data_IF_689383108155
#
_entry.id   IF_689383108155
#
_cell.length_a   1.000
_cell.length_b   1.000
_cell.length_c   1.000
_cell.angle_alpha   90.00
_cell.angle_beta   90.00
_cell.angle_gamma   90.00
#
_symmetry.space_group_name_H-M   'P 1'
#
loop_
_entity.id
_entity.type
_entity.pdbx_description
1 polymer ?
#
# COMPACT_ATOMS: atom_id res chain seq x y z
N UNK A 1 8.54 4.93 -2.13
CA UNK A 1 8.46 5.53 -3.41
C UNK A 1 7.15 5.67 -3.75
N UNK A 2 7.06 7.24 -3.64
CA UNK A 2 5.84 7.66 -4.75
C UNK A 2 5.66 6.31 -6.03
N UNK A 3 4.70 5.77 -6.20
CA UNK A 3 4.40 5.40 -7.06
C UNK A 3 4.22 5.98 -8.23
N UNK A 4 4.57 5.97 -9.73
CA UNK A 4 4.90 6.96 -10.76
C UNK A 4 2.87 6.88 -11.13
N UNK A 5 2.35 6.84 -10.58
CA UNK A 5 0.98 7.51 -11.05
C UNK A 5 0.47 8.57 -11.48
N UNK A 6 1.26 9.45 -11.50
CA UNK A 6 1.10 11.58 -11.79
C UNK A 6 1.61 11.89 -12.87
N UNK A 7 2.65 10.68 -13.40
CA UNK A 7 3.75 11.68 -14.50
C UNK A 7 3.36 10.71 -15.46
N UNK A 8 2.50 11.20 -16.35
CA UNK A 8 2.87 10.53 -17.93
C UNK A 8 1.84 11.78 -18.22
N UNK A 9 2.23 12.98 -18.56
CA UNK A 9 1.74 13.71 -19.51
C UNK A 9 2.50 14.98 -19.26
N UNK A 10 3.78 15.00 -19.69
CA UNK A 10 4.58 15.85 -20.10
C UNK A 10 4.49 16.44 -21.52
N UNK A 11 3.36 17.15 -22.06
CA UNK A 11 3.29 18.09 -23.45
C UNK A 11 4.42 18.71 -23.14
N UNK A 12 5.64 18.18 -23.07
CA UNK A 12 7.19 18.87 -23.96
C UNK A 12 6.34 20.18 -25.32
N UNK A 13 6.10 21.53 -24.87
CA UNK A 13 6.03 22.67 -25.14
C UNK A 13 7.18 23.11 -26.20
N UNK A 14 7.39 22.76 -27.41
CA UNK A 14 8.07 23.84 -28.09
C UNK A 14 8.16 24.93 -27.61
N UNK A 15 8.71 26.08 -27.53
CA UNK A 15 8.35 27.28 -27.83
C UNK A 15 9.11 27.74 -29.30
N UNK A 16 8.11 27.54 -30.13
CA UNK A 16 9.26 28.30 -31.67
C UNK A 16 8.45 29.37 -31.64
N UNK A 17 9.08 30.31 -31.49
CA UNK A 17 8.76 32.02 -31.59
C UNK A 17 8.86 32.03 -33.23
N UNK A 18 7.76 31.97 -33.75
CA UNK A 18 7.37 32.60 -35.19
C UNK A 18 6.59 33.51 -35.16
N UNK A 19 6.97 34.56 -35.24
CA UNK A 19 7.06 36.27 -35.31
C UNK A 19 6.00 36.05 -37.15
N UNK A 20 4.84 35.47 -37.09
CA UNK A 20 4.28 35.59 -38.67
C UNK A 20 2.83 36.41 -38.33
N UNK A 21 3.01 37.19 -39.46
CA UNK A 21 2.18 38.21 -39.73
C UNK A 21 0.94 37.65 -39.45
N UNK A 22 -0.03 37.57 -38.85
CA UNK A 22 -1.72 37.15 -38.66
C UNK A 22 -2.51 37.62 -39.94
N UNK A 23 -2.76 37.19 -40.72
CA UNK A 23 -3.81 37.11 -41.56
C UNK A 23 -4.80 37.30 -41.12
N UNK A 24 -6.08 38.15 -41.22
CA UNK A 24 -7.22 38.23 -40.30
C UNK A 24 -8.31 37.06 -40.46
N UNK A 25 -7.80 35.93 -39.43
CA UNK A 25 -8.44 34.70 -39.55
C UNK A 25 -9.53 35.08 -39.23
N UNK A 26 -11.02 34.49 -39.73
CA UNK A 26 -12.62 34.50 -38.82
C UNK A 26 -12.31 33.92 -37.47
N UNK A 27 -13.39 34.55 -36.68
CA UNK A 27 -13.60 34.25 -35.30
C UNK A 27 -13.75 33.03 -35.21
N UNK A 28 -14.20 32.12 -36.37
CA UNK A 28 -13.93 30.26 -35.84
C UNK A 28 -13.41 29.54 -36.99
N UNK A 29 -11.91 30.16 -37.66
CA UNK A 29 -11.28 29.92 -38.42
C UNK A 29 -10.48 28.90 -37.52
N UNK A 30 -10.37 27.56 -37.41
CA UNK A 30 -9.10 26.57 -36.89
C UNK A 30 -7.91 26.66 -36.86
N UNK A 31 -7.03 26.16 -36.40
CA UNK A 31 -6.11 25.69 -36.85
C UNK A 31 -5.85 24.20 -37.53
N UNK A 32 -4.98 23.88 -38.03
CA UNK A 32 -5.30 22.14 -38.93
C UNK A 32 -5.15 21.24 -37.68
N UNK A 33 -5.20 21.48 -36.41
CA UNK A 33 -5.37 20.28 -35.21
C UNK A 33 -7.08 20.60 -34.45
N UNK A 34 -7.46 21.67 -34.98
CA UNK A 34 -8.77 22.13 -34.80
C UNK A 34 -9.28 23.12 -33.58
N UNK A 35 -7.96 23.13 -33.34
CA UNK A 35 -7.76 24.18 -32.47
C UNK A 35 -8.25 26.15 -32.93
N UNK A 36 -9.47 26.57 -32.13
CA UNK A 36 -9.97 27.70 -31.94
C UNK A 36 -8.96 28.53 -31.86
N UNK A 37 -9.53 29.85 -32.00
CA UNK A 37 -9.16 31.08 -31.99
C UNK A 37 -9.20 31.79 -30.56
N UNK A 38 -10.26 31.25 -30.22
CA UNK A 38 -11.11 31.20 -28.52
C UNK A 38 -10.53 29.90 -27.55
N UNK A 39 -10.06 28.90 -28.26
CA UNK A 39 -9.04 27.93 -27.44
C UNK A 39 -7.56 28.33 -27.21
N UNK A 40 -7.19 28.90 -27.92
CA UNK A 40 -5.54 29.89 -27.91
C UNK A 40 -5.53 30.97 -27.12
N UNK A 41 -7.05 31.81 -26.80
CA UNK A 41 -7.09 33.18 -26.36
C UNK A 41 -7.26 32.63 -24.72
N UNK A 42 -7.78 31.07 -24.65
CA UNK A 42 -8.20 30.86 -23.41
C UNK A 42 -6.71 30.10 -22.59
N UNK A 43 -5.90 29.25 -23.60
CA UNK A 43 -4.96 28.81 -22.95
C UNK A 43 -3.41 29.73 -22.67
N UNK A 44 -3.75 31.11 -23.09
CA UNK A 44 -3.43 32.34 -22.90
C UNK A 44 -3.51 33.06 -21.70
N UNK A 45 -4.07 32.32 -21.03
CA UNK A 45 -5.41 33.67 -19.95
C UNK A 45 -5.14 35.28 -20.02
N UNK A 46 -5.81 34.67 -22.02
CA UNK A 46 -6.26 36.75 -22.08
C UNK A 46 -7.82 36.80 -21.85
N UNK A 47 -8.30 37.02 -20.84
CA UNK A 47 -9.44 37.63 -20.82
C UNK A 47 -10.26 38.74 -21.90
N UNK A 48 -9.44 39.51 -21.87
CA UNK A 48 -9.54 40.83 -22.83
C UNK A 48 -10.04 40.18 -23.81
N UNK A 49 -9.00 39.19 -25.04
CA UNK A 49 -9.42 38.38 -26.16
C UNK A 49 -10.35 37.77 -26.29
N UNK A 50 -10.34 37.21 -24.78
CA UNK A 50 -11.90 35.94 -24.97
C UNK A 50 -13.02 36.69 -24.86
N UNK A 51 -13.07 38.16 -24.22
CA UNK A 51 -14.71 38.91 -24.41
C UNK A 51 -14.59 39.06 -25.91
N UNK A 52 -13.24 39.21 -26.30
CA UNK A 52 -13.75 39.88 -27.89
C UNK A 52 -13.87 38.88 -28.64
N UNK A 53 -13.69 37.53 -28.24
CA UNK A 53 -13.83 36.25 -29.62
C UNK A 53 -15.56 35.81 -28.68
N UNK A 54 -16.34 35.85 -27.70
CA UNK A 54 -17.01 35.71 -27.15
C UNK A 54 -18.36 36.57 -27.87
N UNK A 55 -18.03 37.74 -27.53
CA UNK A 55 -18.90 38.92 -28.10
C UNK A 55 -19.02 39.31 -30.16
N UNK A 56 -17.84 38.15 -30.68
CA UNK A 56 -17.90 38.52 -32.36
C UNK A 56 -18.54 36.68 -32.47
N UNK A 57 -18.81 36.12 -31.74
CA UNK A 57 -19.71 34.40 -31.69
C UNK A 57 -19.17 33.81 -32.18
N UNK A 58 -17.62 33.40 -31.44
CA UNK A 58 -16.90 32.70 -31.13
C UNK A 58 -17.89 31.13 -30.75
N UNK A 59 -17.56 29.68 -31.23
CA UNK A 59 -18.07 29.11 -31.10
C UNK A 59 -17.49 28.78 -30.01
N UNK A 60 -18.57 28.58 -28.64
CA UNK A 60 -17.60 28.39 -27.23
C UNK A 60 -17.87 26.62 -27.00
N UNK A 61 -18.31 25.94 -28.54
CA UNK A 61 -18.77 24.58 -27.81
C UNK A 61 -17.97 23.52 -28.74
N UNK A 62 -16.80 24.35 -29.15
CA UNK A 62 -16.36 23.86 -30.72
C UNK A 62 -15.11 23.15 -29.65
N UNK A 63 -14.82 21.56 -30.64
CA UNK A 63 -13.81 20.64 -29.81
C UNK A 63 -12.97 20.51 -30.74
N UNK A 64 -11.62 20.73 -30.43
CA UNK A 64 -10.32 20.14 -31.31
C UNK A 64 -10.40 18.47 -31.42
N UNK A 65 -9.35 17.97 -32.43
CA UNK A 65 -9.40 16.78 -32.35
C UNK A 65 -9.07 15.82 -31.39
N UNK A 66 -8.79 16.05 -30.31
CA UNK A 66 -8.31 15.64 -28.95
C UNK A 66 -9.59 15.59 -27.71
N UNK A 67 -10.44 16.09 -28.02
CA UNK A 67 -12.14 16.68 -27.53
C UNK A 67 -11.43 18.14 -26.94
N UNK A 68 -10.51 18.54 -26.81
CA UNK A 68 -10.65 19.26 -26.12
C UNK A 68 -11.04 21.04 -26.45
N UNK A 69 -12.12 21.23 -25.24
CA UNK A 69 -12.64 23.14 -26.33
C UNK A 69 -12.21 24.08 -25.30
N UNK A 70 -12.64 24.87 -25.41
CA UNK A 70 -12.26 26.02 -24.36
C UNK A 70 -12.75 25.91 -23.36
N UNK A 71 -13.74 25.68 -22.88
CA UNK A 71 -13.74 25.11 -21.04
C UNK A 71 -12.81 24.32 -20.66
N UNK A 72 -12.66 23.41 -21.73
CA UNK A 72 -11.63 22.35 -20.70
C UNK A 72 -10.27 23.02 -20.26
N UNK A 73 -9.82 23.92 -21.44
CA UNK A 73 -8.81 24.55 -21.41
C UNK A 73 -8.86 25.99 -19.94
N UNK A 74 -10.17 26.35 -19.85
CA UNK A 74 -10.22 27.00 -18.53
C UNK A 74 -10.09 26.39 -17.37
N UNK A 75 -10.57 25.14 -17.38
CA UNK A 75 -10.53 24.67 -16.06
C UNK A 75 -8.91 23.67 -15.65
N UNK A 76 -8.40 23.81 -16.47
CA UNK A 76 -6.59 23.14 -16.56
C UNK A 76 -6.31 24.64 -16.34
N UNK A 77 -6.18 25.66 -16.41
CA UNK A 77 -5.87 27.31 -15.58
C UNK A 77 -6.36 27.51 -14.21
N UNK A 78 -7.65 27.16 -14.32
CA UNK A 78 -8.35 27.37 -12.55
C UNK A 78 -8.96 28.61 -13.02
N UNK A 79 -9.44 29.29 -14.36
CA UNK A 79 -9.53 30.68 -14.14
C UNK A 79 -10.94 30.60 -14.13
N UNK A 80 -11.58 30.75 -12.73
CA UNK A 80 -12.96 30.84 -12.72
C UNK A 80 -13.73 31.97 -13.43
N UNK A 81 -13.22 33.21 -13.27
CA UNK A 81 -13.80 34.21 -14.54
C UNK A 81 -14.15 33.71 -15.71
N UNK A 82 -12.73 33.04 -16.87
CA UNK A 82 -13.09 32.80 -17.73
C UNK A 82 -13.85 31.79 -18.10
N UNK A 83 -14.15 30.71 -17.22
CA UNK A 83 -15.13 29.94 -16.86
C UNK A 83 -16.32 30.02 -17.13
N UNK A 84 -16.53 30.85 -15.96
CA UNK A 84 -18.42 32.16 -15.54
C UNK A 84 -18.58 32.80 -17.31
N UNK A 85 -17.53 33.15 -17.90
CA UNK A 85 -18.08 33.42 -19.52
C UNK A 85 -18.49 32.54 -20.51
N UNK A 86 -17.76 32.10 -20.20
CA UNK A 86 -17.61 30.67 -21.32
C UNK A 86 -19.27 29.93 -20.85
N UNK A 87 -19.30 29.69 -19.68
CA UNK A 87 -20.86 28.68 -19.44
C UNK A 87 -21.83 29.98 -20.15
N UNK A 88 -21.84 30.79 -19.45
CA UNK A 88 -23.03 31.93 -20.07
C UNK A 88 -22.79 32.38 -21.37
N UNK A 89 -22.09 31.93 -21.98
CA UNK A 89 -22.02 32.21 -23.17
C UNK A 89 -22.63 30.57 -23.92
N UNK A 90 -22.93 29.78 -23.20
CA UNK A 90 -23.75 28.27 -23.19
C UNK A 90 -22.46 27.26 -23.64
N UNK A 91 -21.51 27.23 -23.03
CA UNK A 91 -20.62 26.56 -22.72
C UNK A 91 -21.16 25.46 -22.21
N UNK A 92 -20.59 23.91 -22.48
CA UNK A 92 -21.60 22.51 -21.38
C UNK A 92 -20.89 21.95 -20.52
N UNK A 93 -21.33 22.71 -19.04
CA UNK A 93 -20.57 22.69 -18.31
C UNK A 93 -20.20 20.94 -17.69
N UNK A 94 -20.88 20.06 -18.53
CA UNK A 94 -20.78 18.54 -18.47
C UNK A 94 -19.98 17.69 -19.59
N UNK A 95 -19.32 18.72 -20.74
CA UNK A 95 -18.76 18.75 -21.72
C UNK A 95 -17.58 17.55 -21.24
N UNK A 96 -17.65 16.12 -22.21
CA UNK A 96 -17.13 15.27 -22.00
C UNK A 96 -15.81 15.41 -22.45
N UNK A 97 -14.38 15.13 -22.16
CA UNK A 97 -12.98 15.46 -22.66
C UNK A 97 -12.79 13.78 -22.87
N UNK A 98 -11.37 13.60 -23.41
CA UNK A 98 -11.33 11.85 -23.52
C UNK A 98 -11.49 10.94 -22.22
N UNK A 99 -11.69 10.26 -22.39
CA UNK A 99 -12.19 9.45 -21.46
C UNK A 99 -13.47 9.61 -20.05
N UNK A 100 -14.34 10.33 -20.98
CA UNK A 100 -15.01 11.28 -20.16
C UNK A 100 -14.43 11.86 -19.30
N UNK A 101 -13.50 12.45 -18.78
CA UNK A 101 -13.30 13.37 -18.06
C UNK A 101 -14.09 14.83 -18.36
N UNK A 102 -14.94 15.05 -16.77
CA UNK A 102 -15.77 16.33 -17.23
C UNK A 102 -14.91 17.55 -16.56
N UNK A 103 -15.24 18.53 -16.69
CA UNK A 103 -14.38 20.15 -16.53
C UNK A 103 -14.35 20.24 -14.81
N UNK A 104 -15.67 19.52 -14.30
CA UNK A 104 -15.92 19.58 -12.49
C UNK A 104 -14.31 18.10 -12.13
N UNK A 105 -14.20 17.34 -12.74
CA UNK A 105 -13.12 16.56 -12.13
C UNK A 105 -11.72 17.11 -12.41
N UNK A 106 -11.83 18.42 -13.41
CA UNK A 106 -10.51 18.85 -14.16
C UNK A 106 -9.99 19.84 -12.83
N UNK A 107 -11.33 20.48 -12.36
CA UNK A 107 -10.66 21.32 -11.26
C UNK A 107 -10.85 21.06 -9.92
N UNK A 108 -11.28 19.52 -9.68
CA UNK A 108 -11.20 18.90 -8.49
C UNK A 108 -9.45 18.27 -8.65
N UNK A 109 -9.15 17.98 -9.81
CA UNK A 109 -6.92 17.51 -9.62
C UNK A 109 -6.33 19.24 -9.42
N UNK A 110 -7.22 19.88 -10.09
CA UNK A 110 -5.96 21.13 -10.02
C UNK A 110 -6.64 21.83 -7.96
N UNK A 111 -7.54 21.40 -7.72
CA UNK A 111 -7.62 22.51 -6.55
C UNK A 111 -8.67 23.73 -6.92
N UNK A 112 -9.02 23.67 -7.76
CA UNK A 112 -9.46 25.14 -7.96
C UNK A 112 -10.69 25.57 -7.73
N UNK A 113 -10.98 25.49 -6.43
CA UNK A 113 -12.16 25.50 -5.32
C UNK A 113 -13.21 26.89 -6.40
N UNK A 114 -13.29 27.95 -6.62
CA UNK A 114 -13.80 28.87 -7.17
C UNK A 114 -14.49 28.43 -8.21
N UNK A 115 -13.42 27.75 -9.46
CA UNK A 115 -14.01 27.39 -10.36
C UNK A 115 -14.76 26.45 -10.38
N UNK A 116 -14.60 25.20 -9.26
CA UNK A 116 -15.55 24.46 -9.08
C UNK A 116 -17.25 24.44 -8.78
N UNK A 117 -16.95 26.06 -8.29
CA UNK A 117 -18.42 26.58 -7.14
C UNK A 117 -18.88 26.80 -8.57
N UNK A 118 -18.26 28.03 -9.64
CA UNK A 118 -18.50 28.21 -11.32
C UNK A 118 -19.69 27.17 -11.85
N UNK A 119 -18.72 26.11 -12.09
CA UNK A 119 -18.98 25.00 -12.74
C UNK A 119 -20.56 24.06 -12.13
N UNK A 120 -20.56 24.38 -10.70
CA UNK A 120 -21.45 23.47 -9.97
C UNK A 120 -23.03 24.68 -9.98
N UNK A 121 -22.35 25.75 -9.91
CA UNK A 121 -23.59 26.82 -10.05
C UNK A 121 -24.16 27.13 -11.46
N UNK A 122 -23.85 26.23 -12.66
CA UNK A 122 -24.10 26.10 -14.07
C UNK A 122 -24.71 24.45 -14.28
N UNK A 123 -24.84 23.81 -13.41
CA UNK A 123 -25.39 22.47 -13.64
C UNK A 123 -24.29 21.38 -13.51
N UNK A 124 -22.81 21.33 -13.09
CA UNK A 124 -22.18 20.43 -13.49
C UNK A 124 -22.67 19.45 -12.75
N UNK A 125 -22.49 18.02 -13.31
CA UNK A 125 -23.09 16.91 -12.41
C UNK A 125 -21.85 16.17 -11.14
N UNK A 126 -22.10 16.57 -10.18
CA UNK A 126 -21.33 16.19 -9.30
C UNK A 126 -20.15 14.55 -9.46
N UNK A 127 -21.29 13.55 -9.32
CA UNK A 127 -20.99 12.26 -9.61
C UNK A 127 -21.09 12.04 -10.88
N UNK A 128 -20.81 12.73 -11.79
CA UNK A 128 -20.19 12.30 -12.87
C UNK A 128 -19.01 11.47 -12.96
N UNK A 129 -18.94 10.03 -13.56
CA UNK A 129 -17.65 8.88 -13.44
C UNK A 129 -16.78 9.32 -14.84
N UNK A 130 -15.44 9.15 -14.86
CA UNK A 130 -14.73 8.70 -16.35
C UNK A 130 -14.99 7.64 -16.27
N UNK A 131 -14.39 7.08 -18.14
CA UNK A 131 -14.99 5.55 -18.15
C UNK A 131 -13.36 5.24 -17.64
N UNK A 132 -12.47 5.42 -17.52
CA UNK A 132 -11.00 4.51 -17.24
C UNK A 132 -10.93 3.64 -16.11
N UNK A 133 -11.44 4.04 -14.84
CA UNK A 133 -11.46 3.71 -13.58
C UNK A 133 -12.79 4.13 -12.84
N UNK A 134 -13.79 4.82 -13.30
CA UNK A 134 -14.98 5.12 -12.66
C UNK A 134 -15.30 6.42 -11.96
N UNK A 135 -13.78 6.64 -11.77
CA UNK A 135 -13.48 7.98 -10.70
C UNK A 135 -14.12 9.40 -10.58
N UNK A 136 -14.91 9.83 -9.51
CA UNK A 136 -15.41 10.96 -9.62
C UNK A 136 -14.61 12.43 -8.77
N UNK A 137 -14.92 13.19 -9.20
CA UNK A 137 -14.35 14.54 -8.85
C UNK A 137 -14.12 14.18 -7.72
N UNK A 138 -14.72 14.05 -6.67
CA UNK A 138 -14.71 14.01 -5.20
C UNK A 138 -13.33 12.67 -4.74
N UNK A 139 -13.08 12.02 -5.81
CA UNK A 139 -12.00 10.45 -5.34
C UNK A 139 -11.04 11.42 -6.27
N UNK A 140 -11.02 12.29 -7.33
CA UNK A 140 -9.41 13.44 -7.72
C UNK A 140 -9.27 14.33 -6.57
N UNK A 141 -10.12 14.92 -6.06
CA UNK A 141 -10.44 16.18 -5.01
C UNK A 141 -8.95 15.19 -3.71
N UNK A 142 -9.73 14.29 -3.62
CA UNK A 142 -8.89 13.04 -2.18
C UNK A 142 -7.92 12.56 -2.66
N UNK A 143 -7.27 12.33 -3.64
CA UNK A 143 -6.07 11.40 -4.48
C UNK A 143 -4.92 12.84 -4.75
N UNK A 144 -5.58 14.50 -4.82
CA UNK A 144 -4.20 15.53 -5.00
C UNK A 144 -4.38 16.31 -3.49
N UNK A 145 -5.01 15.68 -2.41
CA UNK A 145 -4.73 16.21 -0.94
C UNK A 145 -5.46 17.75 -0.85
N UNK A 146 -6.69 17.82 -1.78
CA UNK A 146 -7.45 18.88 -2.00
C UNK A 146 -8.45 19.23 -0.79
N UNK A 147 -8.59 19.67 0.31
CA UNK A 147 -9.73 18.97 1.67
C UNK A 147 -10.46 20.34 1.10
N UNK A 148 -10.84 21.68 0.67
CA UNK A 148 -11.08 22.44 0.78
C UNK A 148 -12.43 22.06 -1.00
N UNK A 149 -11.21 21.40 -1.59
CA UNK A 149 -12.25 21.15 -2.59
C UNK A 149 -13.13 19.93 -2.11
N UNK A 150 -12.60 19.06 -1.68
CA UNK A 150 -13.49 17.80 -0.59
C UNK A 150 -14.42 18.91 -0.47
N UNK A 151 -15.05 20.04 0.59
CA UNK A 151 -15.53 20.40 1.57
C UNK A 151 -16.91 21.07 0.15
N UNK A 152 -16.25 21.60 -0.91
CA UNK A 152 -17.10 22.23 -1.80
C UNK A 152 -17.89 20.98 -2.53
N UNK A 153 -17.27 19.97 -3.26
CA UNK A 153 -18.30 18.74 -3.59
C UNK A 153 -19.10 18.32 -2.84
N UNK A 154 -18.68 17.94 -1.54
CA UNK A 154 -19.81 17.22 -0.53
C UNK A 154 -20.90 18.40 -0.39
N UNK A 155 -20.93 19.53 -0.27
CA UNK A 155 -21.76 20.97 0.16
C UNK A 155 -22.82 20.21 -1.28
N UNK A 156 -21.99 20.13 -2.58
CA UNK A 156 -22.66 20.07 -4.23
C UNK A 156 -23.74 18.84 -3.62
N UNK A 157 -23.37 17.84 -3.09
CA UNK A 157 -24.10 16.63 -2.49
C UNK A 157 -23.44 15.72 -3.68
N UNK A 158 -21.78 15.71 -3.30
CA UNK A 158 -21.52 14.54 -4.12
C UNK A 158 -21.30 13.45 -3.21
N UNK A 159 -21.62 12.05 -3.55
CA UNK A 159 -21.98 10.50 -2.89
C UNK A 159 -20.25 10.61 -2.26
N UNK A 160 -20.31 10.67 -1.20
CA UNK A 160 -19.33 10.63 -0.01
C UNK A 160 -18.54 9.10 -0.18
N UNK A 161 -19.52 8.09 0.11
CA UNK A 161 -19.29 6.56 -0.30
C UNK A 161 -18.75 6.21 -1.36
N UNK A 162 -18.95 6.79 -2.59
CA UNK A 162 -19.48 6.48 -3.88
C UNK A 162 -17.69 5.47 -4.03
N UNK A 163 -17.63 4.41 -4.33
CA UNK A 163 -16.65 3.54 -4.95
C UNK A 163 -15.90 3.79 -6.37
N UNK A 164 -14.74 3.65 -7.02
CA UNK A 164 -13.96 3.06 -8.85
C UNK A 164 -14.66 2.15 -8.76
N UNK A 165 -14.60 2.10 -10.16
CA UNK A 165 -15.14 0.80 -10.67
C UNK A 165 -13.82 -0.11 -10.29
N UNK A 166 -14.95 -1.50 -9.99
CA UNK A 166 -13.73 -2.74 -9.99
C UNK A 166 -13.65 -3.43 -11.34
N UNK A 167 -12.34 -3.73 -11.43
CA UNK A 167 -11.56 -4.34 -12.46
C UNK A 167 -11.40 -5.54 -12.53
N UNK A 168 -12.29 -6.61 -13.15
CA UNK A 168 -11.40 -7.97 -13.02
C UNK A 168 -10.55 -8.10 -14.18
N UNK A 169 -9.08 -8.49 -13.74
CA UNK A 169 -8.47 -8.49 -14.92
C UNK A 169 -8.28 -10.20 -14.87
N UNK A 170 -8.19 -10.46 -16.31
CA UNK A 170 -7.97 -11.74 -16.75
C UNK A 170 -6.40 -12.55 -15.96
N UNK A 171 -5.97 -13.05 -15.63
CA UNK A 171 -4.71 -14.14 -15.60
C UNK A 171 -4.26 -14.05 -16.28
N UNK A 172 -3.24 -12.84 -16.30
CA UNK A 172 -2.01 -12.64 -17.13
C UNK A 172 -1.05 -14.27 -16.97
N UNK A 173 -0.55 -14.77 -17.72
CA UNK A 173 0.42 -15.77 -18.07
C UNK A 173 1.55 -14.77 -18.71
N UNK A 174 2.23 -14.68 -17.64
CA UNK A 174 3.40 -14.60 -17.75
C UNK A 174 4.72 -15.66 -17.92
N UNK A 175 6.00 -15.20 -18.25
CA UNK A 175 6.93 -16.35 -18.39
C UNK A 175 7.48 -16.83 -17.16
N UNK A 176 6.76 -15.78 -16.15
CA UNK A 176 7.23 -15.90 -14.49
C UNK A 176 5.73 -16.81 -14.17
N UNK A 177 5.77 -17.67 -13.23
CA UNK A 177 4.81 -19.19 -12.55
C UNK A 177 3.29 -18.09 -11.65
N UNK A 178 3.90 -16.66 -11.83
CA UNK A 178 3.04 -16.34 -10.59
C UNK A 178 2.07 -15.22 -10.81
N UNK A 179 1.09 -15.33 -10.03
CA UNK A 179 0.23 -14.62 -10.27
C UNK A 179 0.42 -12.92 -10.03
N UNK A 180 0.33 -12.35 -10.84
CA UNK A 180 0.18 -10.88 -10.36
C UNK A 180 -0.63 -10.36 -9.99
N UNK A 181 -0.89 -9.76 -8.35
CA UNK A 181 -1.56 -9.14 -8.22
C UNK A 181 -1.65 -7.83 -8.42
N UNK A 182 -2.71 -7.57 -9.35
CA UNK A 182 -3.47 -6.24 -9.77
C UNK A 182 -4.22 -5.91 -8.88
N UNK A 183 -4.25 -4.57 -8.78
CA UNK A 183 -5.26 -3.41 -7.52
C UNK A 183 -6.87 -3.87 -8.09
N UNK A 184 -7.99 -4.36 -7.73
CA UNK A 184 -9.07 -4.39 -8.84
C UNK A 184 -9.92 -2.76 -8.89
N UNK A 185 -9.30 -1.89 -8.34
CA UNK A 185 -10.38 -0.81 -7.88
C UNK A 185 -10.99 -0.77 -6.82
N UNK A 186 -12.46 -0.31 -6.98
CA UNK A 186 -13.33 0.09 -5.57
C UNK A 186 -13.18 0.98 -4.54
N UNK A 187 -12.46 2.04 -5.23
CA UNK A 187 -11.36 3.38 -4.16
C UNK A 187 -12.35 3.79 -3.63
N UNK A 188 -12.59 4.17 -2.39
CA UNK A 188 -13.55 5.80 -1.67
C UNK A 188 -12.27 6.61 -2.34
N UNK A 189 -13.12 8.03 -2.21
CA UNK A 189 -12.73 9.14 -1.53
C UNK A 189 -11.60 9.35 -0.42
N UNK A 190 -12.19 8.58 0.86
CA UNK A 190 -11.32 7.99 1.73
C UNK A 190 -10.30 7.21 1.84
N UNK A 191 -10.44 6.29 1.24
CA UNK A 191 -9.20 5.78 0.82
C UNK A 191 -8.16 6.24 0.08
N UNK A 192 -8.47 6.63 -1.23
CA UNK A 192 -7.74 8.00 -1.93
C UNK A 192 -7.20 8.73 -0.96
N UNK A 193 -7.73 9.57 0.13
CA UNK A 193 -6.95 10.44 1.02
C UNK A 193 -6.53 10.15 2.15
N UNK A 194 -6.33 8.42 2.37
CA UNK A 194 -5.62 7.50 3.59
C UNK A 194 -4.02 7.22 2.72
N UNK A 195 -4.39 7.05 1.66
CA UNK A 195 -3.27 6.44 0.60
C UNK A 195 -2.47 7.93 0.03
N UNK A 196 -2.57 9.19 0.35
CA UNK A 196 -2.09 10.40 0.11
C UNK A 196 -1.39 10.77 1.23
N UNK A 197 -2.01 10.23 2.68
CA UNK A 197 -1.32 10.88 3.67
C UNK A 197 -2.02 12.43 4.13
N UNK A 198 -2.88 12.56 3.38
CA UNK A 198 -3.87 13.35 3.72
C UNK A 198 -4.84 14.03 4.85
N UNK A 199 -4.29 13.88 5.88
CA UNK A 199 -4.94 13.92 6.92
C UNK A 199 -6.28 14.64 7.37
N UNK A 200 -6.55 16.09 6.36
CA UNK A 200 -7.13 16.61 6.74
C UNK A 200 -8.33 16.40 5.61
N UNK A 201 -7.94 15.73 4.69
CA UNK A 201 -8.49 15.03 3.67
C UNK A 201 -9.92 14.26 4.25
N UNK A 202 -8.73 13.30 5.06
CA UNK A 202 -9.26 12.45 6.16
C UNK A 202 -10.31 12.49 7.03
N UNK A 203 -10.13 13.78 7.76
CA UNK A 203 -10.81 14.82 8.82
C UNK A 203 -12.13 15.33 7.96
N UNK A 204 -12.09 15.60 6.96
CA UNK A 204 -12.98 16.36 6.20
C UNK A 204 -14.02 15.68 5.74
N UNK A 205 -13.74 14.39 5.62
CA UNK A 205 -14.84 12.66 4.86
C UNK A 205 -15.15 12.61 5.83
N UNK A 206 -14.26 11.89 6.74
CA UNK A 206 -14.80 11.25 8.17
C UNK A 206 -15.93 12.38 8.92
N UNK A 207 -15.46 13.55 9.22
CA UNK A 207 -16.62 14.86 9.69
C UNK A 207 -17.97 14.25 8.74
N UNK A 208 -17.96 14.36 7.77
CA UNK A 208 -19.21 14.54 6.67
C UNK A 208 -19.91 12.96 6.73
N UNK A 209 -19.28 12.07 7.59
CA UNK A 209 -20.39 11.09 7.40
C UNK A 209 -19.68 9.75 6.27
N UNK A 210 -18.67 9.94 5.87
CA UNK A 210 -18.02 9.01 4.98
C UNK A 210 -17.79 7.54 6.08
N UNK A 211 -18.11 6.33 5.40
CA UNK A 211 -17.80 4.75 6.23
C UNK A 211 -16.34 4.45 6.06
N UNK A 212 -15.97 4.74 7.27
CA UNK A 212 -14.70 4.58 7.70
C UNK A 212 -14.23 3.12 7.73
N UNK A 213 -14.96 1.71 7.55
CA UNK A 213 -14.67 0.79 7.38
C UNK A 213 -15.11 0.32 6.00
N UNK A 214 -15.60 1.37 5.09
CA UNK A 214 -16.08 0.51 3.88
C UNK A 214 -14.47 0.07 2.73
N UNK A 215 -14.65 -1.36 2.50
CA UNK A 215 -13.07 -1.91 2.42
C UNK A 215 -13.29 -1.67 0.59
N UNK A 216 -12.32 -1.80 -0.10
CA UNK A 216 -12.06 -2.28 -1.74
C UNK A 216 -12.66 -3.88 -1.70
N UNK A 217 -12.32 -4.54 -2.96
CA UNK A 217 -12.94 -5.61 -3.61
C UNK A 217 -11.85 -6.71 -2.48
N UNK A 218 -10.86 -6.76 -2.55
CA UNK A 218 -9.82 -6.79 -1.60
C UNK A 218 -9.59 -7.22 -0.01
N UNK A 219 -10.71 -5.99 0.51
CA UNK A 219 -11.08 -6.25 2.15
C UNK A 219 -9.77 -5.28 2.87
N UNK A 220 -9.12 -4.34 1.68
CA UNK A 220 -8.55 -3.68 2.65
C UNK A 220 -9.21 -2.00 3.11
N UNK A 221 -9.56 -1.95 4.10
CA UNK A 221 -10.20 -1.29 4.70
C UNK A 221 -9.33 0.40 4.84
N UNK A 222 -9.64 1.86 4.60
CA UNK A 222 -8.65 2.99 5.01
C UNK A 222 -8.18 2.93 5.86
N UNK A 223 -8.21 2.30 6.80
CA UNK A 223 -6.83 2.39 7.87
C UNK A 223 -5.53 1.47 7.56
N UNK A 224 -6.09 -0.04 7.22
CA UNK A 224 -5.48 -0.62 6.64
C UNK A 224 -4.87 -0.54 5.39
N UNK A 225 -5.02 0.16 4.43
CA UNK A 225 -4.30 0.93 3.72
C UNK A 225 -3.53 2.02 3.87
N UNK A 226 -3.97 2.72 5.04
CA UNK A 226 -2.62 4.08 5.20
C UNK A 226 -1.62 3.26 6.07
N UNK A 227 -1.60 2.06 7.15
CA UNK A 227 -0.38 1.44 7.28
C UNK A 227 0.50 0.83 6.30
N UNK A 228 -0.27 0.50 4.77
CA UNK A 228 0.70 0.02 4.50
C UNK A 228 1.47 0.86 3.45
N UNK A 229 0.80 2.29 3.28
CA UNK A 229 1.48 3.29 2.84
C UNK A 229 2.58 4.07 3.84
N UNK A 230 2.60 3.50 5.48
CA UNK A 230 3.10 4.05 6.21
C UNK A 230 2.69 5.45 6.80
N UNK A 231 1.17 5.81 6.41
CA UNK A 231 0.99 6.87 7.28
C UNK A 231 -0.08 6.95 8.48
N UNK A 232 1.11 6.31 9.32
CA UNK A 232 0.77 5.89 10.68
C UNK A 232 -0.68 7.33 11.50
N UNK A 233 -0.04 8.33 11.35
CA UNK A 233 -1.16 9.32 11.85
C UNK A 233 -2.07 9.49 11.51
N UNK A 234 -2.39 9.13 9.93
CA UNK A 234 -4.28 8.90 9.88
C UNK A 234 -4.99 7.24 10.14
N UNK A 235 -3.66 6.09 10.12
CA UNK A 235 -4.04 5.36 11.07
C UNK A 235 -4.80 5.62 12.38
N UNK A 236 -4.04 6.43 13.03
CA UNK A 236 -4.31 6.25 14.91
C UNK A 236 -5.51 7.02 14.67
N UNK A 237 -5.48 8.19 13.79
CA UNK A 237 -6.60 9.17 13.64
C UNK A 237 -7.91 8.52 13.28
N UNK A 238 -7.99 7.67 12.08
CA UNK A 238 -9.07 6.62 11.96
C UNK A 238 -9.49 5.89 12.78
N UNK A 239 -8.66 4.89 13.56
CA UNK A 239 -8.83 3.97 15.09
C UNK A 239 -9.59 5.01 16.27
N UNK A 240 -8.99 6.10 16.52
CA UNK A 240 -9.43 6.68 17.50
C UNK A 240 -11.20 7.65 16.90
N UNK A 241 -11.49 7.23 16.08
CA UNK A 241 -12.37 7.82 15.33
C UNK A 241 -13.62 6.66 15.49
N UNK A 242 -12.97 5.31 15.89
CA UNK A 242 -14.14 4.12 15.60
C UNK A 242 -13.68 3.50 14.33
N UNK A 243 -13.42 3.22 13.35
CA UNK A 243 -12.26 2.36 12.73
C UNK A 243 -11.92 1.23 13.15
N UNK A 244 -12.92 -0.01 12.60
CA UNK A 244 -12.64 -1.34 13.63
C UNK A 244 -11.08 -1.92 13.11
N UNK A 245 -10.37 -2.16 13.86
CA UNK A 245 -9.14 -2.59 13.84
C UNK A 245 -9.11 -4.38 13.56
N UNK A 246 -10.49 -4.91 13.80
CA UNK A 246 -10.21 -6.23 13.29
C UNK A 246 -10.95 -6.35 11.88
N UNK A 247 -11.13 -6.00 10.89
CA UNK A 247 -11.12 -6.10 9.61
C UNK A 247 -10.15 -6.21 9.21
N UNK A 248 -10.33 -7.16 8.22
CA UNK A 248 -9.36 -7.51 7.62
C UNK A 248 -9.50 -8.35 5.70
N UNK A 249 -8.04 -7.74 5.04
CA UNK A 249 -8.40 -8.26 3.86
C UNK A 249 -8.42 -9.63 3.22
N UNK A 250 -8.69 -10.17 2.19
CA UNK A 250 -8.36 -11.47 2.07
C UNK A 250 -7.48 -11.96 2.10
N UNK A 251 -6.53 -11.62 2.40
CA UNK A 251 -5.32 -12.38 3.07
C UNK A 251 -5.79 -12.96 4.55
N UNK A 252 -6.21 -12.25 5.28
CA UNK A 252 -6.08 -12.44 6.47
C UNK A 252 -5.43 -11.09 7.18
N UNK A 253 -5.24 -10.58 6.66
CA UNK A 253 -4.30 -9.24 7.17
C UNK A 253 -5.29 -8.05 8.04
N UNK A 254 -5.40 -8.34 9.20
CA UNK A 254 -6.18 -6.97 9.42
C UNK A 254 -4.77 -5.82 9.86
N UNK A 255 -5.55 -4.32 10.96
CA UNK A 255 -4.34 -3.25 10.74
C UNK A 255 -3.25 -3.59 12.01
N UNK A 256 -3.71 -4.48 13.13
CA UNK A 256 -2.22 -5.29 14.26
C UNK A 256 -1.24 -5.73 13.06
N UNK A 257 -1.77 -6.83 12.30
CA UNK A 257 -0.59 -7.59 11.58
C UNK A 257 0.10 -6.67 10.55
N UNK A 258 -1.02 -5.80 9.70
CA UNK A 258 -0.34 -4.91 8.88
C UNK A 258 1.08 -3.92 9.58
N UNK A 259 0.74 -3.31 11.00
CA UNK A 259 1.70 -2.29 11.72
C UNK A 259 2.57 -2.97 12.05
N UNK A 260 2.56 -4.25 12.43
CA UNK A 260 4.01 -5.23 12.91
C UNK A 260 4.44 -5.50 12.26
N UNK A 261 4.22 -5.73 10.83
CA UNK A 261 4.80 -6.18 9.56
C UNK A 261 5.34 -5.30 8.93
N UNK A 262 4.90 -4.10 9.17
CA UNK A 262 5.54 -2.54 8.51
C UNK A 262 6.82 -2.11 9.31
N UNK A 263 6.19 -2.61 10.61
CA UNK A 263 7.51 -1.95 12.19
C UNK A 263 9.13 -2.74 11.49
N UNK A 264 8.75 -3.85 11.05
CA UNK A 264 9.84 -5.39 10.62
C UNK A 264 10.17 -5.24 9.27
N UNK A 265 9.63 -4.30 8.67
CA UNK A 265 10.68 -4.72 7.60
C UNK A 265 11.97 -4.14 7.25
N UNK A 266 12.25 -4.77 6.43
CA UNK A 266 13.68 -4.60 6.42
C UNK A 266 15.03 -3.05 5.45
N UNK A 267 15.39 -2.47 5.95
CA UNK A 267 15.93 -1.63 4.72
C UNK A 267 16.71 -1.20 3.80
N UNK A 268 16.77 -2.34 3.33
CA UNK A 268 17.06 -3.11 2.01
C UNK A 268 17.12 -3.21 0.55
N UNK A 269 15.73 -2.92 0.39
CA UNK A 269 15.50 -2.85 -0.98
C UNK A 269 14.39 -2.63 -1.26
N UNK A 270 13.28 -2.35 -0.59
CA UNK A 270 12.07 -1.53 -0.48
C UNK A 270 12.50 -0.26 0.10
N UNK A 271 11.45 0.94 -0.64
CA UNK A 271 11.10 2.04 0.47
C UNK A 271 10.84 1.82 1.55
N UNK A 272 11.49 1.92 2.65
CA UNK A 272 10.61 1.83 4.00
C UNK A 272 9.40 3.03 3.80
N UNK A 273 8.24 2.73 4.19
CA UNK A 273 7.73 3.60 4.24
C UNK A 273 8.71 5.32 4.99
N UNK A 274 8.38 6.43 4.36
CA UNK A 274 9.19 7.47 5.02
C UNK A 274 8.23 7.90 6.24
N UNK A 275 8.89 7.06 7.44
CA UNK A 275 8.41 7.56 8.41
C UNK A 275 8.46 8.94 9.01
N UNK A 276 9.35 9.65 8.50
CA UNK A 276 9.69 10.66 8.58
C UNK A 276 8.92 12.42 8.44
N UNK A 277 7.98 11.75 8.29
CA UNK A 277 6.31 12.60 7.95
C UNK A 277 5.44 12.49 8.88
N UNK A 278 5.73 10.95 9.96
CA UNK A 278 4.83 10.84 10.81
C UNK A 278 5.13 11.30 12.20
N UNK A 279 4.08 11.88 12.95
CA UNK A 279 4.70 12.43 14.56
C UNK A 279 4.51 11.19 15.39
N UNK A 280 3.77 10.20 14.98
CA UNK A 280 4.04 8.96 15.86
C UNK A 280 5.11 8.07 15.35
N UNK A 281 5.20 6.80 15.76
CA UNK A 281 6.28 6.02 15.35
C UNK A 281 5.20 4.72 15.00
N UNK A 282 5.54 3.21 14.30
CA UNK A 282 5.00 2.11 13.75
C UNK A 282 4.94 1.32 15.31
N UNK A 283 5.59 1.40 16.25
CA UNK A 283 5.55 1.11 17.04
C UNK A 283 4.35 1.65 18.24
N UNK A 284 4.04 3.40 18.15
CA UNK A 284 3.44 3.65 18.82
C UNK A 284 1.53 3.27 18.46
N UNK A 285 1.68 3.48 17.00
CA UNK A 285 0.71 2.94 16.43
C UNK A 285 0.37 0.95 17.02
N UNK A 286 1.19 0.19 16.84
CA UNK A 286 1.15 -1.03 17.33
C UNK A 286 0.31 -0.87 18.91
N UNK A 287 0.83 0.12 19.85
CA UNK A 287 0.46 0.36 21.21
C UNK A 287 -0.70 1.20 21.09
N UNK A 288 -1.37 1.76 20.37
CA UNK A 288 -2.89 2.30 20.22
C UNK A 288 -3.59 1.25 19.64
N UNK A 289 -3.43 0.15 18.41
CA UNK A 289 -4.29 -0.84 17.98
C UNK A 289 -4.52 -1.54 18.94
N UNK A 290 -3.80 -2.35 20.11
CA UNK A 290 -3.64 -2.77 20.85
C UNK A 290 -4.51 -2.54 22.51
N UNK A 291 -4.56 -1.08 22.50
CA UNK A 291 -5.39 -0.56 23.09
C UNK A 291 -6.87 -0.37 22.80
N UNK A 292 -7.60 -0.34 21.73
CA UNK A 292 -8.38 -0.03 20.65
C UNK A 292 -8.90 -1.77 20.83
N UNK A 293 -8.46 -2.54 21.26
CA UNK A 293 -9.03 -4.51 21.28
C UNK A 293 -8.69 -4.76 19.90
N UNK A 294 -7.38 -4.23 19.66
CA UNK A 294 -7.46 -5.33 17.91
C UNK A 294 -6.92 -6.59 18.34
N UNK A 295 -7.14 -7.75 17.63
CA UNK A 295 -7.11 -9.35 17.72
C UNK A 295 -5.42 -9.68 17.75
N UNK A 296 -4.95 -10.02 19.01
CA UNK A 296 -3.33 -10.39 18.73
C UNK A 296 -3.06 -11.92 18.47
N UNK A 297 -4.32 -12.53 18.15
CA UNK A 297 -3.91 -13.70 17.48
C UNK A 297 -4.54 -14.02 16.10
N UNK A 298 -5.17 -13.34 15.44
CA UNK A 298 -5.76 -12.99 14.17
C UNK A 298 -4.64 -13.69 13.13
N UNK A 299 -4.82 -14.53 12.35
CA UNK A 299 -4.13 -15.76 11.72
C UNK A 299 -4.34 -14.99 9.90
N UNK A 300 -3.35 -14.74 9.00
CA UNK A 300 -3.43 -14.84 8.08
C UNK A 300 -3.46 -16.43 7.27
N UNK A 301 -4.44 -16.16 6.19
CA UNK A 301 -5.47 -16.97 5.42
C UNK A 301 -4.95 -17.13 4.22
N UNK A 302 -4.11 -16.67 4.07
CA UNK A 302 -3.21 -16.87 2.64
C UNK A 302 -1.77 -15.93 2.52
N UNK A 303 -0.83 -16.43 1.51
CA UNK A 303 0.03 -15.53 1.68
C UNK A 303 -0.30 -14.23 1.18
N UNK A 304 0.64 -13.22 1.88
CA UNK A 304 0.66 -12.18 1.34
C UNK A 304 0.99 -11.33 -0.11
N UNK A 305 0.42 -10.60 -0.84
CA UNK A 305 0.78 -10.49 -1.96
C UNK A 305 2.46 -9.85 -2.35
N UNK A 306 2.91 -10.16 -3.05
CA UNK A 306 4.65 -9.94 -3.21
C UNK A 306 4.39 -7.76 -2.94
N UNK A 307 5.41 -7.66 -2.58
CA UNK A 307 5.38 -6.14 -2.19
C UNK A 307 6.48 -4.94 -3.33
N UNK A 308 7.31 -6.06 -4.48
CA UNK A 308 8.44 -6.14 -4.58
C UNK A 308 8.66 -6.52 -5.75
N UNK A 309 8.90 -6.01 -6.79
CA UNK A 309 9.85 -6.87 -8.18
C UNK A 309 10.71 -8.15 -7.83
N UNK A 310 11.48 -7.65 -6.81
CA UNK A 310 13.00 -8.34 -6.72
C UNK A 310 12.44 -9.25 -5.62
N UNK A 311 11.36 -9.80 -4.95
CA UNK A 311 10.43 -10.66 -4.23
C UNK A 311 10.00 -11.83 -4.88
N UNK A 312 11.20 -12.98 -5.29
CA UNK A 312 11.54 -13.99 -5.47
C UNK A 312 11.04 -15.03 -5.09
N UNK A 313 11.05 -15.10 -3.38
CA UNK A 313 10.65 -15.91 -2.28
C UNK A 313 9.38 -16.03 -1.78
N UNK A 314 9.39 -16.98 -2.03
CA UNK A 314 7.65 -17.76 -1.19
C UNK A 314 8.32 -17.27 0.57
N UNK A 315 7.95 -16.32 1.09
CA UNK A 315 8.10 -16.31 2.68
C UNK A 315 7.24 -17.40 3.08
N UNK A 316 7.70 -18.39 2.70
CA UNK A 316 7.27 -19.80 3.99
C UNK A 316 7.14 -19.82 5.27
N UNK A 317 7.21 -18.36 5.63
CA UNK A 317 7.47 -18.12 7.02
C UNK A 317 6.20 -17.18 6.87
N UNK A 318 5.57 -16.66 6.55
CA UNK A 318 4.50 -15.57 6.25
C UNK A 318 3.44 -15.81 5.54
N UNK A 319 2.98 -17.20 5.79
CA UNK A 319 2.03 -17.72 5.25
C UNK A 319 0.67 -17.91 5.63
N UNK A 320 -0.15 -18.86 5.47
CA UNK A 320 -1.52 -19.37 6.28
C UNK A 320 -1.10 -19.56 7.40
N UNK A 321 -1.55 -19.05 8.74
CA UNK A 321 -1.66 -19.11 10.13
C UNK A 321 -0.49 -18.43 10.20
N UNK A 322 -0.20 -17.91 9.88
CA UNK A 322 0.73 -16.44 10.63
C UNK A 322 0.22 -15.38 11.42
N UNK A 323 0.58 -15.46 12.62
CA UNK A 323 0.07 -13.90 13.53
C UNK A 323 1.38 -12.96 13.83
N UNK A 324 0.26 -12.20 14.32
CA UNK A 324 1.53 -11.05 14.46
C UNK A 324 2.51 -11.07 15.12
N UNK A 325 2.56 -12.38 16.43
CA UNK A 325 3.70 -12.89 17.34
C UNK A 325 4.61 -13.54 16.04
N UNK A 326 4.21 -14.14 15.51
CA UNK A 326 4.83 -15.29 14.61
C UNK A 326 5.96 -14.45 13.68
N UNK A 327 5.05 -13.26 13.27
CA UNK A 327 5.92 -11.92 12.35
C UNK A 327 7.10 -11.28 13.26
N UNK A 328 6.33 -10.86 14.58
CA UNK A 328 7.56 -10.20 15.59
C UNK A 328 8.31 -11.07 15.76
N UNK A 329 8.75 -12.62 16.25
CA UNK A 329 9.40 -13.82 16.29
C UNK A 329 10.56 -13.74 15.16
N UNK A 330 10.03 -13.73 13.58
CA UNK A 330 10.75 -13.87 12.76
C UNK A 330 11.80 -12.76 12.87
N UNK A 331 11.34 -11.67 13.06
CA UNK A 331 11.80 -10.63 12.41
C UNK A 331 13.10 -10.04 14.55
N UNK A 332 12.84 -10.89 15.31
CA UNK A 332 13.59 -10.75 16.67
C UNK A 332 13.19 -9.50 17.41
N UNK A 333 12.06 -9.13 16.95
CA UNK A 333 11.30 -8.29 17.68
C UNK A 333 10.94 -8.18 19.58
N UNK A 334 11.79 -8.25 20.03
CA UNK A 334 11.75 -8.60 21.48
C UNK A 334 10.47 -7.99 22.05
N UNK A 335 10.46 -6.49 21.78
CA UNK A 335 9.64 -5.19 22.52
C UNK A 335 8.14 -5.72 21.79
N UNK A 336 7.48 -5.72 20.41
CA UNK A 336 6.56 -6.44 19.92
C UNK A 336 6.11 -7.31 21.01
N UNK A 337 7.15 -8.29 20.73
CA UNK A 337 6.79 -9.92 21.59
C UNK A 337 5.90 -9.44 23.02
N UNK A 338 7.08 -8.98 23.29
CA UNK A 338 6.64 -8.80 25.09
C UNK A 338 5.07 -7.70 24.73
N UNK A 339 5.13 -6.80 24.50
CA UNK A 339 3.62 -6.38 23.99
C UNK A 339 2.51 -6.97 24.20
N UNK A 340 2.67 -8.05 22.79
CA UNK A 340 1.99 -8.89 22.59
C UNK A 340 1.18 -9.87 23.63
N UNK A 341 2.31 -10.52 23.90
CA UNK A 341 2.33 -11.39 25.04
C UNK A 341 1.18 -11.06 26.06
N UNK A 342 1.78 -9.70 26.76
CA UNK A 342 1.16 -8.70 27.90
C UNK A 342 -0.54 -8.77 27.03
N UNK A 343 -0.41 -8.85 25.67
CA UNK A 343 -2.05 -8.44 25.45
C UNK A 343 -2.76 -9.98 25.17
N UNK A 344 -2.40 -10.87 25.53
CA UNK A 344 -2.89 -12.02 25.61
C UNK A 344 -2.87 -13.22 23.89
N UNK A 345 -1.40 -12.58 23.49
CA UNK A 345 -1.21 -13.58 22.46
C UNK A 345 -1.05 -15.20 22.87
N UNK A 346 -1.36 -15.68 22.21
CA UNK A 346 -0.83 -17.26 21.66
C UNK A 346 0.57 -17.49 21.27
N UNK A 347 1.68 -17.40 21.88
CA UNK A 347 2.79 -17.87 20.88
C UNK A 347 3.12 -19.10 20.64
N UNK A 348 1.59 -20.24 21.00
CA UNK A 348 1.95 -21.76 20.69
C UNK A 348 1.12 -22.00 19.17
N UNK A 349 0.21 -20.59 18.76
CA UNK A 349 -0.50 -20.73 17.66
C UNK A 349 1.03 -21.06 16.38
N UNK A 350 0.51 -21.60 15.15
CA UNK A 350 1.83 -22.12 14.26
C UNK A 350 1.32 -21.63 13.09
N UNK A 351 2.00 -21.60 12.05
CA UNK A 351 1.81 -21.16 10.45
C UNK A 351 1.09 -22.56 10.36
N UNK A 352 0.41 -23.01 8.81
CA UNK A 352 -0.24 -23.83 8.21
C UNK A 352 0.87 -25.31 8.29
N UNK A 353 1.83 -25.00 8.02
CA UNK A 353 3.16 -26.04 7.78
C UNK A 353 3.80 -26.34 9.28
N UNK A 354 2.99 -25.70 10.78
CA UNK A 354 3.22 -26.29 11.90
C UNK A 354 4.45 -25.43 12.27
N UNK A 355 5.13 -24.39 11.80
CA UNK A 355 6.11 -23.47 12.30
C UNK A 355 5.40 -22.85 13.37
N UNK A 356 6.18 -22.81 14.80
CA UNK A 356 5.61 -21.99 16.05
C UNK A 356 6.72 -20.32 16.04
N UNK A 357 6.29 -20.10 17.17
CA UNK A 357 7.01 -18.46 17.23
C UNK A 357 8.66 -18.68 17.90
N UNK A 358 9.26 -19.99 18.43
CA UNK A 358 10.10 -20.29 18.52
C UNK A 358 10.79 -20.38 17.47
N UNK A 359 10.74 -21.35 16.58
CA UNK A 359 11.22 -21.92 15.82
C UNK A 359 10.92 -20.73 14.37
N UNK A 360 10.33 -19.77 14.41
CA UNK A 360 10.52 -18.63 13.73
C UNK A 360 11.86 -17.51 14.12
N UNK A 361 11.57 -17.87 15.37
CA UNK A 361 12.92 -16.85 16.01
C UNK A 361 14.29 -17.16 15.99
N UNK A 362 14.36 -19.05 15.77
CA UNK A 362 15.24 -19.55 15.51
C UNK A 362 16.09 -19.50 14.34
N UNK A 363 15.53 -19.13 13.22
CA UNK A 363 15.39 -18.75 11.85
C UNK A 363 14.73 -19.89 10.88
N UNK A 364 14.21 -20.32 11.66
CA UNK A 364 13.46 -22.06 10.69
C UNK A 364 12.88 -21.50 9.46
N UNK A 365 13.14 -21.97 8.40
CA UNK A 365 12.62 -21.73 6.87
C UNK A 365 12.49 -20.31 6.76
N UNK A 366 13.79 -19.12 7.27
CA UNK A 366 13.89 -18.16 7.09
C UNK A 366 15.06 -18.63 6.00
N UNK A 367 14.87 -17.80 4.67
CA UNK A 367 15.54 -17.73 3.33
C UNK A 367 16.60 -16.50 3.92
N UNK A 368 18.01 -16.17 3.63
CA UNK A 368 19.13 -15.27 3.96
C UNK A 368 18.32 -14.47 2.53
N UNK A 369 18.08 -14.73 1.06
CA UNK A 369 17.82 -14.25 0.47
C UNK A 369 16.44 -13.48 0.27
N UNK A 370 15.48 -13.53 1.45
CA UNK A 370 14.39 -12.84 1.86
C UNK A 370 14.67 -12.07 2.27
N UNK A 371 14.39 -10.90 1.19
CA UNK A 371 15.21 -9.33 1.42
C UNK A 371 13.75 -8.71 2.18
N UNK A 372 12.57 -9.61 3.06
CA UNK A 372 11.77 -9.22 3.89
C UNK A 372 11.47 -9.83 4.83
N UNK A 373 12.03 -8.57 5.72
CA UNK A 373 11.98 -8.80 7.97
C UNK A 373 13.20 -7.95 7.96
N UNK A 374 13.45 -7.91 9.22
CA UNK A 374 14.37 -6.69 9.91
C UNK A 374 15.40 -8.22 10.04
N UNK A 375 16.59 -7.81 9.51
CA UNK A 375 18.35 -8.57 10.01
C UNK A 375 18.12 -8.44 11.26
N UNK A 376 17.44 -9.96 12.07
CA UNK A 376 18.08 -9.67 13.70
C UNK A 376 19.35 -10.42 13.63
N UNK A 377 20.28 -9.92 15.33
CA UNK A 377 21.03 -10.49 15.36
C UNK A 377 21.13 -12.02 16.23
N UNK A 378 21.97 -12.74 16.97
CA UNK A 378 21.67 -13.55 17.64
C UNK A 378 21.12 -13.98 18.85
N UNK A 379 21.45 -12.31 19.50
CA UNK A 379 21.15 -11.92 20.57
C UNK A 379 19.63 -11.40 20.92
N UNK A 380 19.36 -10.65 19.77
CA UNK A 380 17.82 -10.42 19.50
C UNK A 380 16.66 -11.67 19.36
N UNK A 381 17.71 -12.84 18.75
CA UNK A 381 16.84 -13.91 18.53
C UNK A 381 16.84 -14.54 20.02
N UNK A 382 18.14 -14.91 20.45
CA UNK A 382 17.63 -15.66 21.84
C UNK A 382 17.05 -14.61 22.98
N UNK A 383 16.51 -13.39 22.79
CA UNK A 383 15.81 -12.65 24.06
C UNK A 383 14.88 -13.02 23.41
N UNK A 384 14.26 -13.03 22.40
CA UNK A 384 12.74 -13.46 21.86
C UNK A 384 12.51 -15.17 22.58
N UNK A 385 13.29 -15.65 21.70
CA UNK A 385 13.18 -17.69 22.44
C UNK A 385 13.23 -17.68 23.90
N UNK A 386 13.82 -16.53 24.68
CA UNK A 386 13.43 -16.88 26.21
C UNK A 386 12.13 -16.33 26.87
N UNK A 387 11.52 -15.46 25.70
CA UNK A 387 10.21 -14.62 26.17
C UNK A 387 9.42 -15.56 25.87
N UNK A 388 9.51 -16.44 25.01
CA UNK A 388 8.29 -17.37 24.15
C UNK A 388 8.72 -18.65 25.08
N UNK A 389 9.58 -19.08 25.53
CA UNK A 389 9.69 -20.24 26.22
C UNK A 389 8.90 -19.94 27.15
N UNK A 390 9.29 -19.22 28.34
CA UNK A 390 8.52 -18.33 29.14
C UNK A 390 7.19 -18.10 29.17
N UNK A 391 6.59 -17.90 27.67
CA UNK A 391 5.12 -18.25 27.92
C UNK A 391 4.64 -19.68 27.44
N UNK A 392 5.40 -20.44 27.51
CA UNK A 392 5.25 -22.29 27.57
C UNK A 392 5.13 -22.81 26.09
N UNK A 393 5.99 -21.95 25.22
CA UNK A 393 6.45 -22.57 23.72
C UNK A 393 6.60 -23.75 24.07
N UNK A 394 6.95 -25.13 23.51
CA UNK A 394 7.55 -26.12 23.36
C UNK A 394 8.66 -26.27 22.98
N UNK A 395 10.15 -26.19 23.13
CA UNK A 395 11.33 -26.01 22.59
C UNK A 395 11.82 -27.42 21.77
N UNK A 396 11.14 -28.33 21.81
CA UNK A 396 11.01 -30.07 21.28
C UNK A 396 9.88 -29.76 20.26
N UNK A 397 8.88 -28.66 20.02
CA UNK A 397 8.37 -28.66 18.63
C UNK A 397 8.57 -28.23 17.73
N UNK A 398 7.40 -29.40 16.54
CA UNK A 398 8.93 -29.72 15.08
C UNK A 398 7.12 -29.04 14.41
N UNK A 399 8.13 -29.02 13.17
CA UNK A 399 7.09 -28.58 12.05
C UNK A 399 6.73 -29.56 10.84
N UNK A 400 5.90 -29.24 10.16
CA UNK A 400 5.32 -30.35 8.69
C UNK A 400 6.08 -31.33 8.59
N UNK A 401 7.74 -30.92 8.26
CA UNK A 401 9.05 -31.59 8.12
C UNK A 401 9.38 -32.36 8.85
N UNK A 402 8.95 -32.41 10.40
CA UNK A 402 9.81 -32.65 11.65
C UNK A 402 10.95 -31.99 12.04
N UNK A 403 11.63 -30.99 11.77
CA UNK A 403 12.48 -30.09 12.39
C UNK A 403 11.60 -29.27 13.26
N UNK A 404 12.60 -28.99 13.83
CA UNK A 404 12.64 -28.33 15.61
C UNK A 404 13.43 -26.77 14.99
N UNK A 405 12.77 -25.91 16.30
CA UNK A 405 13.92 -24.94 16.44
C UNK A 405 15.46 -24.51 16.18
N UNK A 406 16.35 -25.78 16.99
CA UNK A 406 17.42 -26.71 16.62
C UNK A 406 18.12 -26.70 15.12
N UNK A 407 16.64 -27.14 14.25
CA UNK A 407 17.27 -27.34 13.07
C UNK A 407 17.19 -26.11 12.25
N UNK A 408 16.89 -24.76 12.76
CA UNK A 408 16.35 -23.73 12.09
C UNK A 408 18.05 -23.05 12.44
N UNK A 409 18.36 -22.93 13.97
CA UNK A 409 19.73 -22.39 14.03
C UNK A 409 21.00 -23.25 13.67
N UNK A 410 20.66 -24.52 13.33
CA UNK A 410 21.75 -25.11 12.87
C UNK A 410 21.98 -24.85 11.01
N UNK A 411 21.07 -24.61 10.74
CA UNK A 411 21.12 -24.51 8.86
C UNK A 411 21.80 -22.95 8.92
N UNK A 412 21.43 -21.99 10.02
CA UNK A 412 22.19 -20.50 10.51
C UNK A 412 23.25 -20.44 10.66
N UNK A 413 23.42 -21.47 11.08
CA UNK A 413 25.30 -21.66 11.63
C UNK A 413 25.44 -20.31 13.29
N UNK A 414 23.99 -20.74 13.77
CA UNK A 414 23.89 -19.87 14.89
C UNK A 414 24.25 -20.31 15.87
N UNK A 415 25.51 -20.49 16.40
CA UNK A 415 26.21 -21.52 17.68
C UNK A 415 25.38 -21.29 19.24
N UNK A 416 25.45 -19.48 19.21
CA UNK A 416 24.47 -18.93 20.55
C UNK A 416 23.42 -19.08 20.31
N UNK A 417 22.57 -19.23 19.57
CA UNK A 417 21.27 -20.23 19.85
C UNK A 417 21.11 -21.29 19.81
N UNK A 418 21.98 -22.31 18.91
CA UNK A 418 22.39 -23.80 19.11
C UNK A 418 22.74 -23.82 20.74
N UNK A 419 23.67 -23.11 21.47
CA UNK A 419 23.68 -23.87 22.77
C UNK A 419 22.75 -23.41 23.70
N UNK A 420 22.16 -21.99 23.69
CA UNK A 420 21.03 -21.47 24.41
C UNK A 420 19.27 -22.96 24.18
N UNK A 421 19.15 -23.01 23.09
CA UNK A 421 18.49 -24.06 22.72
C UNK A 421 18.57 -25.72 23.74
N UNK A 422 20.01 -25.76 23.88
CA UNK A 422 20.00 -27.02 24.34
C UNK A 422 20.17 -26.71 26.00
N UNK A 423 20.42 -25.76 26.50
CA UNK A 423 20.86 -25.55 27.65
C UNK A 423 19.16 -25.38 28.63
N UNK A 424 18.27 -25.28 27.34
CA UNK A 424 16.74 -25.04 27.99
C UNK A 424 15.68 -26.92 27.06
N UNK A 425 16.73 -27.37 27.48
CA UNK A 425 16.35 -28.91 26.89
C UNK A 425 15.89 -29.53 25.51
N UNK A 426 16.67 -28.60 24.30
CA UNK A 426 16.32 -28.68 23.21
C UNK A 426 16.86 -30.44 22.89
N UNK A 427 16.37 -31.23 22.17
CA UNK A 427 16.80 -32.19 21.94
C UNK A 427 17.43 -31.91 20.47
N UNK A 428 19.19 -32.62 20.41
CA UNK A 428 19.84 -32.41 19.64
C UNK A 428 19.76 -33.55 18.68
N UNK A 429 19.48 -34.68 18.45
CA UNK A 429 19.65 -35.90 17.86
C UNK A 429 18.10 -36.58 17.31
N UNK A 430 17.22 -35.55 17.41
CA UNK A 430 15.49 -35.81 16.44
C UNK A 430 16.12 -35.74 15.18
N UNK A 431 15.63 -37.08 14.34
CA UNK A 431 15.30 -36.53 13.21
C UNK A 431 14.44 -36.22 12.88
N UNK A 432 14.45 -35.32 11.28
CA UNK A 432 13.43 -35.16 10.49
C UNK A 432 12.68 -36.13 9.53
N UNK A 433 11.61 -36.14 8.92
CA UNK A 433 10.77 -36.90 8.51
C UNK A 433 11.72 -37.56 7.04
N UNK A 434 12.98 -37.27 6.85
CA UNK A 434 13.80 -37.51 5.79
C UNK A 434 14.87 -38.27 6.71
N UNK A 435 15.37 -38.27 7.98
CA UNK A 435 15.98 -38.96 8.73
C UNK A 435 17.50 -38.14 8.84
N UNK A 436 16.86 -36.72 8.67
CA UNK A 436 18.37 -36.06 8.46
C UNK A 436 18.33 -35.50 10.48
N UNK A 437 19.11 -34.92 10.74
CA UNK A 437 19.11 -34.98 12.26
C UNK A 437 20.10 -32.73 11.77
N UNK A 438 19.75 -32.17 13.53
CA UNK A 438 20.44 -30.67 13.37
C UNK A 438 21.72 -30.74 13.07
N UNK A 439 22.91 -31.89 12.79
CA UNK A 439 23.84 -31.95 12.79
C UNK A 439 24.20 -31.78 11.58
N UNK A 440 23.20 -32.71 10.84
CA UNK A 440 23.15 -33.01 9.28
C UNK A 440 22.81 -31.93 8.74
N UNK A 441 21.83 -30.69 9.22
CA UNK A 441 21.62 -29.48 9.14
C UNK A 441 23.15 -28.29 9.03
N UNK A 442 23.53 -28.40 9.95
CA UNK A 442 24.75 -27.77 10.39
C UNK A 442 25.87 -27.86 9.15
N UNK A 443 25.51 -29.44 9.05
CA UNK A 443 27.06 -29.90 7.58
C UNK A 443 26.13 -29.23 6.27
N UNK A 444 25.18 -29.11 6.16
CA UNK A 444 24.28 -28.50 4.74
C UNK A 444 23.69 -29.89 4.37
N UNK A 445 23.71 -31.21 4.66
CA UNK A 445 23.07 -31.93 3.85
C UNK A 445 21.26 -31.73 4.06
N UNK A 446 20.69 -30.63 5.03
CA UNK A 446 19.32 -30.37 4.77
C UNK A 446 19.01 -29.21 3.91
N UNK A 447 18.12 -29.94 3.23
CA UNK A 447 18.26 -29.50 1.68
C UNK A 447 17.31 -27.97 2.03
N UNK A 448 17.75 -26.87 1.52
CA UNK A 448 17.10 -25.53 1.52
C UNK A 448 15.55 -25.29 0.89
N UNK A 449 14.82 -24.76 1.36
CA UNK A 449 13.46 -24.61 0.89
C UNK A 449 13.66 -23.46 -0.50
N UNK A 450 14.31 -23.88 -1.47
CA UNK A 450 14.69 -23.26 -3.01
C UNK A 450 14.84 -24.54 -3.63
N UNK A 451 14.00 -23.50 -5.30
CA UNK A 451 14.46 -24.49 -6.63
C UNK A 451 15.55 -24.74 -6.99
N UNK A 452 16.52 -24.64 -6.08
CA UNK A 452 18.09 -25.35 -5.95
C UNK A 452 18.35 -26.46 -4.95
N UNK A 453 18.52 -27.76 -5.54
CA UNK A 453 18.89 -28.93 -4.80
C UNK A 453 21.01 -28.39 -4.36
N UNK A 454 21.01 -27.22 -4.47
CA UNK A 454 22.00 -27.16 -3.58
C UNK A 454 22.36 -27.27 -2.18
N UNK A 455 22.99 -28.21 -1.81
CA UNK A 455 23.51 -28.33 -0.30
C UNK A 455 23.88 -27.25 0.06
N UNK A 456 23.20 -27.08 1.32
CA UNK A 456 22.91 -25.63 2.51
C UNK A 456 24.64 -24.95 2.39
N UNK A 457 25.10 -24.51 3.19
CA UNK A 457 26.18 -23.85 3.33
C UNK A 457 26.46 -24.79 4.68
N UNK A 458 28.03 -25.55 4.49
CA UNK A 458 28.15 -25.96 5.91
C UNK A 458 28.82 -25.04 7.00
N UNK A 459 28.23 -25.22 8.26
CA UNK A 459 28.80 -24.34 9.23
C UNK A 459 29.35 -25.77 10.43
N UNK A 460 30.66 -25.68 10.26
CA UNK A 460 31.68 -26.49 10.66
C UNK A 460 31.70 -26.12 12.46
N UNK A 461 31.45 -24.87 13.08
CA UNK A 461 31.98 -24.45 14.18
C UNK A 461 30.11 -25.18 14.81
N UNK A 462 28.99 -24.42 14.30
CA UNK A 462 28.04 -25.52 14.62
C UNK A 462 28.08 -27.13 14.65
N UNK A 463 28.55 -27.53 13.93
CA UNK A 463 28.37 -28.99 13.70
C UNK A 463 29.25 -29.40 14.65
N UNK A 464 30.77 -28.75 15.34
CA UNK A 464 31.04 -29.07 16.16
C UNK A 464 30.87 -29.28 17.96
N UNK A 465 30.18 -28.15 17.93
CA UNK A 465 29.30 -27.82 18.99
C UNK A 465 28.32 -28.39 19.15
N UNK A 466 27.38 -28.75 17.92
CA UNK A 466 26.35 -30.02 18.35
C UNK A 466 26.90 -31.15 18.93
N UNK A 467 28.05 -31.57 18.40
CA UNK A 467 28.80 -33.25 18.49
C UNK A 467 29.19 -32.85 20.08
N UNK A 468 29.88 -32.00 20.57
CA UNK A 468 30.33 -31.58 21.74
C UNK A 468 29.54 -31.64 22.88
N UNK A 469 28.02 -30.68 22.64
CA UNK A 469 27.07 -30.92 23.11
C UNK A 469 26.41 -32.82 23.63
N UNK A 470 26.16 -33.08 22.49
CA UNK A 470 25.92 -34.66 22.46
C UNK A 470 26.50 -35.12 23.04
N UNK A 471 28.01 -35.12 23.00
CA UNK A 471 29.15 -36.01 24.28
C UNK A 471 28.57 -36.13 25.52
N UNK A 472 28.54 -34.91 25.60
CA UNK A 472 28.15 -34.11 27.29
C UNK A 472 26.85 -34.85 27.90
N UNK A 473 25.80 -35.32 26.87
CA UNK A 473 25.00 -35.68 27.59
C UNK A 473 24.27 -37.03 27.19
N UNK A 474 25.79 -37.67 27.41
CA UNK A 474 25.77 -39.55 27.11
C UNK A 474 26.37 -40.01 28.72
#
# INVERSE_FOLDING_TARGET
MKAPWGRRSFFVVCLFAATGAFAATGVNTPEPDGTTPLMRAVRQDNAAEVDRLIRADADVKAANRYSVTALSLACINGDAAIIEKLLKAGADPNAAGPEDETPLMTVARTGAVDAAKVLLAHGAKVDSRESWHGETALMWAAAQSHPDMIKTLLAAGADINAASTVVHWERQVTAEPRDKWLPLGGFTALMFAARENCIECVKVLAGAGANLNLADPDGITPMVNSIINGHYDVAAWLLDKGADPNLFDKTGRAALYAAVDAHTMPYSNRPSPDESQNQITSLDLIKSLLAHGADVNMQLRTQQPYRSKVDRGDDTMLTTGTTPILRAAKAGDVVVIAMLLEKGADPKLSTRNGINSVMAAAGLGANESDGVGRRKTQKEAIDSIDLLLKAGVDVNAVDSRGESAVFGAAQKGWDEIVQYLADHGAKLDEKDKKGLTPLDAAMGRAGGLGFDNSTGDVHESTAALIKQLLAKNK
#
